data_IF_505568675585
#
_entry.id   IF_505568675585
#
_cell.length_a   1.000
_cell.length_b   1.000
_cell.length_c   1.000
_cell.angle_alpha   90.00
_cell.angle_beta   90.00
_cell.angle_gamma   90.00
#
_symmetry.space_group_name_H-M   'P 1'
#
loop_
_entity.id
_entity.type
_entity.pdbx_description
1 polymer ?
#
# COMPACT_ATOMS: atom_id res chain seq x y z
N UNK A 1 -11.75 -9.91 2.60
CA UNK A 1 -10.75 -10.27 3.66
C UNK A 1 -11.68 -9.98 5.34
N UNK A 2 -11.26 -11.10 6.06
CA UNK A 2 -12.62 -11.70 7.13
C UNK A 2 -11.64 -10.44 8.30
N UNK A 3 -12.44 -10.54 9.40
CA UNK A 3 -11.28 -9.95 10.27
C UNK A 3 -10.73 -10.90 11.04
N UNK A 4 -11.12 -12.20 10.68
CA UNK A 4 -9.69 -13.62 11.55
C UNK A 4 -8.93 -13.29 10.08
N UNK A 5 -9.07 -13.19 9.40
CA UNK A 5 -7.72 -13.03 8.37
C UNK A 5 -7.26 -11.74 8.76
N UNK A 6 -6.90 -10.90 9.05
CA UNK A 6 -6.97 -9.20 9.21
C UNK A 6 -5.96 -9.83 10.36
N UNK A 7 -6.66 -10.13 11.29
CA UNK A 7 -6.05 -10.31 12.56
C UNK A 7 -4.75 -11.19 12.87
N UNK A 8 -4.76 -12.20 11.46
CA UNK A 8 -3.55 -12.86 11.26
C UNK A 8 -2.57 -12.08 10.72
N UNK A 9 -2.94 -11.40 9.99
CA UNK A 9 -2.03 -10.60 9.36
C UNK A 9 -1.47 -9.17 10.33
N UNK A 10 -2.01 -8.95 11.25
CA UNK A 10 -1.47 -8.04 12.23
C UNK A 10 -0.52 -8.57 13.17
N UNK A 11 -0.38 -9.85 13.28
CA UNK A 11 -0.02 -10.82 14.42
C UNK A 11 1.27 -11.44 13.49
N UNK A 12 1.07 -11.30 12.61
CA UNK A 12 2.30 -11.87 11.61
C UNK A 12 3.04 -10.77 11.50
N UNK A 13 2.93 -9.26 11.20
CA UNK A 13 3.37 -7.81 10.93
C UNK A 13 3.82 -7.85 9.57
N UNK A 14 4.63 -6.97 9.87
CA UNK A 14 5.39 -6.39 8.29
C UNK A 14 6.40 -7.34 7.82
N UNK A 15 6.26 -7.55 6.44
CA UNK A 15 6.86 -8.84 5.39
C UNK A 15 7.16 -8.24 3.97
N UNK A 16 7.78 -8.91 3.35
CA UNK A 16 8.13 -8.54 2.05
C UNK A 16 6.85 -8.30 0.99
N UNK A 17 5.65 -8.96 1.19
CA UNK A 17 4.58 -8.77 0.91
C UNK A 17 3.30 -8.08 1.85
N UNK A 18 3.37 -7.45 3.18
CA UNK A 18 2.88 -6.35 4.37
C UNK A 18 3.61 -5.76 4.30
N UNK A 19 2.82 -4.66 4.26
CA UNK A 19 3.05 -3.10 5.10
C UNK A 19 2.27 -2.48 6.16
N UNK A 20 2.08 -1.93 7.34
CA UNK A 20 1.22 -0.98 8.20
C UNK A 20 2.25 0.34 7.34
N UNK A 21 0.62 1.08 7.50
CA UNK A 21 0.77 2.59 7.10
C UNK A 21 -0.09 3.74 7.99
N UNK A 22 0.19 4.24 8.80
CA UNK A 22 -0.57 4.91 9.53
C UNK A 22 -1.56 6.02 8.47
N UNK A 23 -2.65 6.32 8.50
CA UNK A 23 -3.30 7.79 7.48
C UNK A 23 -4.34 8.45 8.04
N UNK A 24 -3.79 9.22 8.99
CA UNK A 24 -4.93 10.23 9.49
C UNK A 24 -5.24 11.07 8.85
N UNK A 25 -5.23 11.71 6.82
CA UNK A 25 -5.65 12.08 5.88
C UNK A 25 -6.03 11.06 4.75
N UNK A 26 -5.22 11.29 3.90
CA UNK A 26 -4.70 10.85 2.81
C UNK A 26 -3.32 10.32 2.99
N UNK A 27 -3.34 9.08 1.90
CA UNK A 27 -2.36 7.93 2.08
C UNK A 27 -0.54 9.62 1.58
N UNK A 28 0.15 8.97 2.67
CA UNK A 28 1.61 9.84 1.87
C UNK A 28 2.39 9.47 1.27
N UNK A 29 3.52 10.43 0.17
CA UNK A 29 3.84 9.92 -0.60
C UNK A 29 4.87 8.61 -0.22
N UNK A 30 5.25 8.06 0.80
CA UNK A 30 5.69 6.43 0.70
C UNK A 30 4.57 5.62 0.51
N UNK A 31 3.48 5.54 0.58
CA UNK A 31 2.47 4.82 0.47
C UNK A 31 2.76 4.41 -0.92
N UNK A 32 2.78 5.48 -2.20
CA UNK A 32 3.24 4.83 -3.10
C UNK A 32 4.51 4.59 -3.73
N UNK A 33 5.45 4.96 -3.00
CA UNK A 33 6.35 3.74 -3.11
C UNK A 33 6.49 2.66 -2.76
N UNK A 34 5.58 2.40 -1.98
CA UNK A 34 5.82 0.71 -1.61
C UNK A 34 4.52 0.51 -2.32
N UNK A 35 3.86 0.57 -2.94
CA UNK A 35 3.02 0.42 -4.00
C UNK A 35 3.47 -0.15 -5.20
N UNK A 36 4.82 0.85 -5.87
CA UNK A 36 5.34 0.52 -6.83
C UNK A 36 6.39 -1.00 -6.73
N UNK A 37 7.31 -0.56 -5.46
CA UNK A 37 7.77 -1.89 -4.62
C UNK A 37 7.06 -2.93 -5.05
N UNK A 38 6.04 -3.21 -4.74
CA UNK A 38 5.19 -4.42 -4.56
C UNK A 38 4.77 -4.69 -5.61
N UNK A 39 4.66 -4.04 -6.95
CA UNK A 39 4.44 -4.11 -8.11
C UNK A 39 5.66 -4.75 -8.73
N UNK A 40 6.71 -4.30 -8.41
CA UNK A 40 7.99 -4.72 -8.82
C UNK A 40 8.78 -6.16 -8.15
N UNK A 41 8.24 -6.48 -7.43
CA UNK A 41 8.11 -7.79 -6.65
C UNK A 41 7.13 -8.69 -6.82
N UNK A 42 6.87 -9.00 -5.74
CA UNK A 42 5.69 -10.00 -5.75
C UNK A 42 4.01 -9.95 -5.67
N UNK A 43 4.20 -8.87 -5.54
CA UNK A 43 2.78 -7.45 -5.06
C UNK A 43 2.37 -7.70 -3.50
N UNK A 44 1.44 -7.38 -3.13
CA UNK A 44 1.48 -7.13 -1.62
C UNK A 44 0.34 -6.74 -1.01
N UNK A 45 0.09 -6.31 0.14
CA UNK A 45 -0.98 -5.21 0.58
C UNK A 45 -0.48 -4.68 1.54
N UNK A 46 -0.86 -3.17 1.50
CA UNK A 46 -0.90 -1.86 2.44
C UNK A 46 -1.98 -2.30 3.26
N UNK A 47 -1.89 -1.87 4.50
CA UNK A 47 -3.10 -1.87 5.72
C UNK A 47 -2.70 -0.08 5.95
N UNK A 48 -3.88 0.58 5.55
CA UNK A 48 -3.70 1.93 6.19
C UNK A 48 -4.51 2.29 7.43
N UNK A 49 -3.71 2.98 8.29
CA UNK A 49 -4.58 2.23 9.83
C UNK A 49 -3.89 1.83 10.78
N UNK A 50 -2.72 1.16 10.38
CA UNK A 50 -1.78 0.75 11.56
C UNK A 50 -0.94 1.13 11.78
N UNK A 51 -0.22 0.91 12.81
CA UNK A 51 1.38 1.35 13.22
C UNK A 51 2.18 0.05 12.93
N UNK A 52 3.30 0.67 13.43
CA UNK A 52 4.35 -0.70 12.74
C UNK A 52 4.54 -1.51 13.59
N UNK A 53 3.79 -1.29 14.99
CA UNK A 53 3.82 -2.72 15.76
C UNK A 53 1.97 -3.59 15.44
N UNK A 54 1.90 -3.05 14.15
CA UNK A 54 0.18 -3.91 14.24
C UNK A 54 -1.10 -3.79 14.80
N UNK A 55 -0.76 -1.94 15.44
CA UNK A 55 -1.47 -1.77 16.52
C UNK A 55 -2.36 -1.16 15.32
N UNK A 56 -3.87 -1.62 15.56
CA UNK A 56 -5.20 -0.92 14.66
C UNK A 56 -5.35 0.95 15.27
N UNK A 57 -5.25 1.68 14.37
CA UNK A 57 -5.43 2.95 14.51
C UNK A 57 -6.89 3.59 14.30
N UNK A 58 -7.04 2.51 12.85
CA UNK A 58 -7.91 3.50 11.95
C UNK A 58 -7.64 4.42 11.34
N UNK A 59 -8.77 4.49 10.30
CA UNK A 59 -7.94 6.03 9.35
C UNK A 59 -9.73 6.77 10.06
N UNK A 60 -10.18 8.34 9.28
CA UNK A 60 -11.09 8.47 9.98
C UNK A 60 -12.46 7.74 8.82
N UNK A 61 -13.50 7.59 9.71
CA UNK A 61 -14.54 6.79 8.60
C UNK A 61 -15.24 7.74 7.60
N UNK A 62 -15.13 9.04 7.85
CA UNK A 62 -15.45 9.49 7.08
C UNK A 62 -15.03 9.86 5.85
N UNK A 63 -13.21 9.45 5.84
CA UNK A 63 -12.68 10.22 4.68
C UNK A 63 -12.38 8.46 3.96
N UNK A 64 -12.84 7.27 4.54
CA UNK A 64 -12.63 6.46 3.43
C UNK A 64 -13.06 6.29 2.21
N UNK A 65 -13.96 6.81 1.45
CA UNK A 65 -14.35 6.60 0.22
C UNK A 65 -13.04 7.85 -0.85
N UNK A 66 -12.61 8.79 0.18
CA UNK A 66 -11.82 9.91 -0.34
C UNK A 66 -10.72 9.35 -0.41
N UNK A 67 -9.96 8.26 0.40
CA UNK A 67 -8.98 7.74 0.93
C UNK A 67 -8.78 6.69 -0.38
N UNK A 68 -9.89 5.53 -0.52
CA UNK A 68 -9.74 5.01 -1.94
C UNK A 68 -9.64 5.17 -3.31
N UNK A 69 -10.45 6.90 -3.51
CA UNK A 69 -10.53 7.58 -4.74
C UNK A 69 -9.10 7.95 -4.76
N UNK A 70 -8.38 8.64 -3.79
CA UNK A 70 -6.95 8.98 -3.66
C UNK A 70 -5.83 7.79 -4.47
N UNK A 71 -6.20 6.84 -3.64
CA UNK A 71 -5.70 5.65 -3.96
C UNK A 71 -5.44 5.59 -6.28
N UNK A 72 -6.70 5.30 -5.98
CA UNK A 72 -7.19 5.21 -7.64
C UNK A 72 -6.54 6.24 -8.60
N UNK A 73 -6.87 7.60 -8.22
CA UNK A 73 -6.81 8.78 -8.81
C UNK A 73 -5.16 8.63 -8.92
N UNK A 74 -4.35 8.27 -8.32
CA UNK A 74 -2.21 8.77 -7.94
C UNK A 74 -1.82 7.16 -8.75
N UNK A 75 -2.56 6.02 -8.95
CA UNK A 75 -2.14 5.00 -9.38
C UNK A 75 -2.21 5.23 -11.32
N UNK A 76 -3.63 5.88 -10.96
CA UNK A 76 -4.07 6.29 -12.72
C UNK A 76 -3.25 7.38 -13.57
N UNK A 77 -2.67 7.91 -12.63
CA UNK A 77 -1.81 9.18 -13.16
C UNK A 77 -0.81 9.17 -13.48
N UNK A 78 -0.80 9.39 -14.99
CA UNK A 78 0.46 8.75 -16.02
C UNK A 78 2.02 9.70 -15.38
N UNK A 79 1.29 11.01 -14.84
CA UNK A 79 2.91 11.63 -13.88
C UNK A 79 3.34 11.23 -13.08
N UNK A 80 2.71 10.41 -12.46
CA UNK A 80 2.73 9.65 -11.10
C UNK A 80 3.46 8.16 -11.50
N UNK A 81 2.53 7.15 -12.37
CA UNK A 81 3.18 6.16 -12.71
C UNK A 81 2.93 5.72 -13.85
N UNK A 82 4.08 5.03 -14.89
CA UNK A 82 3.85 4.45 -16.18
C UNK A 82 4.62 3.23 -16.21
N UNK A 83 3.79 1.85 -16.45
CA UNK A 83 3.01 2.22 -16.64
C UNK A 83 2.19 1.70 -15.48
N UNK A 84 0.61 2.04 -15.50
CA UNK A 84 -0.54 1.97 -14.19
C UNK A 84 -0.02 0.55 -13.30
N UNK A 85 -0.25 0.71 -12.46
CA UNK A 85 0.07 -0.82 -11.01
C UNK A 85 -1.73 -1.01 -11.34
N UNK A 86 -1.80 -2.50 -11.54
CA UNK A 86 -2.97 -2.68 -11.01
C UNK A 86 -3.22 -2.98 -9.53
N UNK A 87 -4.37 -2.39 -8.59
CA UNK A 87 -4.60 -2.15 -7.52
C UNK A 87 -6.00 -2.22 -7.43
N UNK A 88 -6.40 -2.51 -5.99
CA UNK A 88 -7.58 -2.71 -5.45
C UNK A 88 -7.67 -2.58 -4.07
N UNK A 89 -8.47 -1.79 -3.99
CA UNK A 89 -8.64 -1.26 -2.54
C UNK A 89 -10.04 -2.06 -1.80
N UNK A 90 -10.21 -1.76 -0.72
CA UNK A 90 -11.28 -2.54 0.18
C UNK A 90 -11.24 -1.64 1.53
N UNK A 91 -12.28 -1.85 2.42
CA UNK A 91 -12.18 -1.24 4.17
C UNK A 91 -12.83 -2.28 4.53
N UNK A 92 -12.05 -2.44 5.74
CA UNK A 92 -12.36 -3.55 6.70
C UNK A 92 -12.90 -3.34 7.90
N UNK A 93 -13.98 -2.88 8.38
CA UNK A 93 -14.21 -2.92 10.21
C UNK A 93 -13.26 -3.79 11.00
N UNK A 94 -12.82 -3.57 12.23
CA UNK A 94 -11.99 -4.67 13.09
C UNK A 94 -11.98 -3.17 14.36
N UNK A 95 -12.99 -3.98 14.92
CA UNK A 95 -12.63 -3.31 16.74
C UNK A 95 -13.28 -2.10 16.49
N UNK A 96 -14.40 -1.48 16.11
CA UNK A 96 -14.64 -0.20 16.02
C UNK A 96 -14.48 0.48 15.18
N UNK A 97 -13.48 0.65 14.79
CA UNK A 97 -11.97 0.97 13.30
C UNK A 97 -12.61 0.52 12.21
N UNK A 98 -11.78 1.40 11.24
CA UNK A 98 -11.54 1.21 10.05
C UNK A 98 -11.05 1.03 9.40
N UNK A 99 -9.93 -0.03 8.85
CA UNK A 99 -9.08 -0.15 7.95
C UNK A 99 -8.52 -0.44 6.21
N UNK A 100 -7.92 0.57 5.45
CA UNK A 100 -7.80 0.49 4.16
C UNK A 100 -7.02 -0.20 3.65
N UNK A 101 -7.50 -1.65 2.94
CA UNK A 101 -6.52 -2.25 2.47
C UNK A 101 -6.25 -2.05 1.30
N UNK A 102 -4.99 -1.62 0.50
CA UNK A 102 -5.01 -1.44 -0.63
C UNK A 102 -3.78 -2.93 -1.23
N UNK A 103 -4.31 -3.73 -1.92
CA UNK A 103 -3.82 -4.46 -2.98
C UNK A 103 -2.90 -4.41 -3.90
N UNK A 104 -1.94 -4.67 -4.33
CA UNK A 104 -1.46 -4.79 -5.37
C UNK A 104 -0.99 -5.66 -6.32
N UNK A 105 -1.35 -6.08 -7.43
CA UNK A 105 -0.35 -7.31 -8.30
C UNK A 105 0.83 -7.30 -8.58
N UNK A 106 1.67 -8.05 -9.11
CA UNK A 106 2.80 -8.24 -9.30
C UNK A 106 2.63 -7.78 -10.71
N UNK A 107 3.76 -6.49 -10.88
CA UNK A 107 3.24 -6.60 -12.47
C UNK A 107 4.46 -7.26 -13.47
N UNK A 108 3.83 -7.13 -14.68
CA UNK A 108 4.65 -7.64 -15.67
C UNK A 108 5.71 -7.21 -16.16
N UNK A 109 5.78 -5.73 -16.21
CA UNK A 109 7.43 -4.92 -16.56
C UNK A 109 7.57 -4.03 -15.35
N UNK A 110 8.74 -3.19 -15.55
CA UNK A 110 9.10 -2.34 -14.94
C UNK A 110 8.43 -1.25 -14.34
N UNK A 111 8.30 -1.17 -13.03
CA UNK A 111 7.29 0.22 -12.55
C UNK A 111 8.03 1.23 -11.89
N UNK A 112 7.92 2.11 -12.21
CA UNK A 112 7.86 3.46 -12.00
C UNK A 112 7.27 4.52 -11.30
N UNK A 113 7.46 4.86 -10.20
CA UNK A 113 6.61 6.19 -9.24
C UNK A 113 8.03 7.47 -9.34
N UNK A 114 7.16 8.75 -9.91
CA UNK A 114 7.60 9.44 -10.61
C UNK A 114 9.00 9.30 -11.09
N UNK A 115 9.17 8.71 -12.01
CA UNK A 115 10.40 8.28 -12.81
C UNK A 115 11.35 7.40 -11.93
N UNK A 116 11.33 7.16 -10.62
CA UNK A 116 11.82 6.22 -10.00
C UNK A 116 11.52 4.98 -9.96
N UNK A 117 12.63 3.88 -9.58
CA UNK A 117 12.41 2.75 -9.71
C UNK A 117 12.12 2.15 -8.50
N UNK A 118 11.40 1.81 -7.36
CA UNK A 118 11.50 0.94 -6.11
C UNK A 118 11.14 -0.65 -5.83
N UNK A 119 12.11 -0.67 -5.32
CA UNK A 119 12.33 -2.62 -4.85
C UNK A 119 11.60 -3.16 -3.79
N UNK A 120 11.15 -4.02 -3.71
CA UNK A 120 10.75 -4.58 -2.11
C UNK A 120 11.81 -5.54 -1.85
N UNK A 121 12.97 -5.04 -0.88
CA UNK A 121 14.14 -5.97 -0.28
C UNK A 121 13.65 -6.19 1.12
N UNK A 122 13.15 -7.40 1.16
CA UNK A 122 12.43 -7.92 2.70
C UNK A 122 11.53 -6.95 3.16
N UNK A 123 11.61 -5.86 4.01
CA UNK A 123 9.89 -4.97 4.20
C UNK A 123 10.64 -3.66 3.88
N UNK A 124 11.33 -3.51 3.29
CA UNK A 124 12.31 -2.19 3.16
C UNK A 124 11.76 -1.49 1.45
N UNK A 125 11.37 -0.49 1.03
CA UNK A 125 10.92 0.02 -0.38
C UNK A 125 12.43 0.61 -0.62
N UNK A 126 12.88 -0.36 -1.53
CA UNK A 126 14.31 0.18 -1.88
C UNK A 126 14.62 0.83 -2.97
N UNK A 127 14.73 2.17 -3.47
CA UNK A 127 15.35 3.00 -4.20
C UNK A 127 16.45 2.28 -5.31
N UNK A 128 16.00 1.97 -6.91
CA UNK A 128 17.08 1.66 -6.89
C UNK A 128 17.79 2.24 -8.30
N UNK A 129 18.61 2.66 -8.21
CA UNK A 129 19.53 3.57 -9.38
C UNK A 129 19.90 2.86 -10.21
N UNK A 130 19.74 3.87 -11.58
CA UNK A 130 20.41 2.91 -12.67
C UNK A 130 21.89 3.61 -13.09
N UNK A 131 22.56 3.07 -13.36
CA UNK A 131 24.26 3.08 -13.15
C UNK A 131 24.60 3.56 -15.03
N UNK A 132 23.16 3.87 -15.70
CA UNK A 132 23.29 3.94 -17.10
C UNK A 132 23.52 5.42 -17.21
#
# INVERSE_FOLDING_TARGET
>A
MTQDELMQVLQAGESSMVEFKRCSELPHTDTFETVCSFANRSGGSIYLGVDDDGQVLGVDSKRVSEIERNVVNVVSNRKMFEPAPMVETEHIEYDERIIVRIWVAPSSSVERFKGAVFDRIADVDTHIESDI
#
